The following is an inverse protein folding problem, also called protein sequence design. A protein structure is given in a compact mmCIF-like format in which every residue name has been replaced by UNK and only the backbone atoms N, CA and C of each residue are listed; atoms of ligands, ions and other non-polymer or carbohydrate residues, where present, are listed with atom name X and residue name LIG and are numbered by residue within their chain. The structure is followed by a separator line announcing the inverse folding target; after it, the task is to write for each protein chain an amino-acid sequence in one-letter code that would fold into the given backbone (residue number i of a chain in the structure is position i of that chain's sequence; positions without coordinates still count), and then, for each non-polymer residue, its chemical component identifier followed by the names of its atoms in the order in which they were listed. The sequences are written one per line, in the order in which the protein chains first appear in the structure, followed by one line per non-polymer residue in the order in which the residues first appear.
data_IF_871019437782
#
_entry.id   IF_871019437782
#
_cell.length_a   1.000
_cell.length_b   1.000
_cell.length_c   1.000
_cell.angle_alpha   90.00
_cell.angle_beta   90.00
_cell.angle_gamma   90.00
#
_symmetry.space_group_name_H-M   'P 1'
#
loop_
_entity.id
_entity.type
_entity.pdbx_description
1 polymer ?
#
# COMPACT_ATOMS: atom_id res chain seq x y z
N UNK A 1 6.32 -16.92 2.11
CA UNK A 1 5.87 -16.07 3.75
C UNK A 1 7.33 -16.58 4.51
N UNK A 2 7.62 -17.90 4.65
CA UNK A 2 9.06 -17.42 5.60
C UNK A 2 9.68 -16.56 5.68
N UNK A 3 10.64 -15.94 4.71
CA UNK A 3 11.05 -14.94 4.67
C UNK A 3 10.53 -13.43 5.65
N UNK A 4 9.55 -13.23 5.28
CA UNK A 4 8.97 -12.10 5.05
C UNK A 4 8.16 -12.45 7.27
N UNK A 5 7.94 -13.53 7.13
CA UNK A 5 8.24 -13.93 8.75
C UNK A 5 9.63 -13.24 9.55
N UNK A 6 10.92 -14.24 9.11
CA UNK A 6 12.31 -13.91 9.26
C UNK A 6 12.29 -12.41 9.05
N UNK A 7 11.91 -11.71 8.24
CA UNK A 7 12.22 -10.09 7.94
C UNK A 7 11.19 -9.26 9.32
N UNK A 8 10.14 -9.65 9.34
CA UNK A 8 9.24 -8.93 10.44
C UNK A 8 10.25 -9.42 11.96
N UNK A 9 10.65 -10.57 11.87
CA UNK A 9 11.05 -10.81 13.62
C UNK A 9 12.34 -9.88 13.31
N UNK A 10 13.46 -10.28 12.61
CA UNK A 10 14.69 -9.35 12.04
C UNK A 10 14.87 -7.80 12.74
N UNK A 11 13.54 -7.19 12.43
CA UNK A 11 12.84 -5.61 12.26
C UNK A 11 12.13 -5.56 13.63
N UNK A 12 11.61 -6.44 14.44
CA UNK A 12 11.34 -6.28 15.82
C UNK A 12 12.43 -6.52 16.55
N UNK A 13 13.55 -7.17 16.77
CA UNK A 13 14.24 -7.59 17.39
C UNK A 13 15.02 -6.26 17.53
N UNK A 14 14.87 -5.27 16.10
CA UNK A 14 15.81 -4.19 15.95
C UNK A 14 15.63 -3.06 16.38
N UNK A 15 14.15 -2.60 16.39
CA UNK A 15 13.64 -1.87 17.40
C UNK A 15 13.21 -1.84 18.60
N UNK A 16 13.61 -3.18 19.67
CA UNK A 16 13.57 -3.41 20.54
C UNK A 16 14.70 -3.28 21.21
N UNK A 17 15.76 -3.53 19.97
CA UNK A 17 17.48 -2.78 20.24
C UNK A 17 17.71 -1.70 20.59
N UNK A 18 17.26 -0.70 19.77
CA UNK A 18 16.84 0.89 19.25
C UNK A 18 16.56 1.29 20.23
N UNK A 19 14.89 0.85 21.03
CA UNK A 19 14.11 1.25 22.13
C UNK A 19 14.90 1.44 23.54
N UNK A 20 15.88 0.29 23.73
CA UNK A 20 16.83 0.03 24.69
C UNK A 20 17.65 0.77 25.08
N UNK A 21 18.68 1.00 23.94
CA UNK A 21 20.22 1.50 23.72
C UNK A 21 19.47 3.37 23.66
N UNK A 22 18.41 3.70 22.88
CA UNK A 22 17.90 5.17 22.72
C UNK A 22 17.00 5.14 23.88
N UNK A 23 17.15 5.50 24.77
CA UNK A 23 16.04 5.80 25.93
C UNK A 23 15.77 7.34 26.42
N UNK A 24 16.71 7.97 25.98
CA UNK A 24 16.53 8.92 25.77
C UNK A 24 15.49 9.93 24.98
N UNK A 25 14.65 10.64 24.93
CA UNK A 25 14.19 11.38 24.31
C UNK A 25 14.25 12.74 23.34
N UNK A 26 13.85 12.71 22.49
CA UNK A 26 14.34 13.78 21.19
C UNK A 26 12.93 14.69 21.14
N UNK A 27 13.62 15.67 20.55
CA UNK A 27 12.87 17.24 20.77
C UNK A 27 13.13 16.99 18.88
N UNK A 28 12.12 17.46 18.16
CA UNK A 28 11.70 17.40 16.80
C UNK A 28 11.12 18.97 16.12
N UNK A 29 11.86 19.49 15.03
CA UNK A 29 11.42 20.48 14.61
C UNK A 29 11.06 20.40 13.54
N UNK A 30 9.97 20.46 12.87
CA UNK A 30 9.19 19.86 11.24
C UNK A 30 7.98 20.91 10.92
N UNK A 31 8.03 21.00 9.55
CA UNK A 31 7.36 22.17 8.88
C UNK A 31 7.18 23.28 10.04
N UNK A 32 7.75 23.96 11.00
CA UNK A 32 7.45 24.69 12.19
C UNK A 32 6.75 24.09 13.29
N UNK A 33 6.40 23.24 13.35
CA UNK A 33 6.11 22.33 14.27
C UNK A 33 7.63 22.38 15.46
N UNK A 34 7.10 22.36 16.94
CA UNK A 34 8.29 21.85 17.68
C UNK A 34 7.54 20.62 18.21
N UNK A 35 7.92 19.41 18.42
CA UNK A 35 7.48 18.36 19.52
C UNK A 35 8.06 18.26 20.57
N UNK A 36 7.00 18.31 21.82
CA UNK A 36 7.89 18.02 23.17
C UNK A 36 9.28 16.77 23.11
N UNK A 37 9.76 16.32 24.40
CA UNK A 37 10.41 14.85 24.44
C UNK A 37 9.56 13.66 24.02
N UNK A 38 9.97 13.69 23.22
CA UNK A 38 9.52 12.08 22.84
C UNK A 38 10.74 10.91 22.33
N UNK A 39 10.34 9.58 22.71
CA UNK A 39 10.98 8.75 22.50
C UNK A 39 11.29 8.70 20.77
N UNK A 40 12.48 8.55 20.23
CA UNK A 40 12.74 8.33 19.02
C UNK A 40 12.03 7.43 18.15
N UNK A 41 11.66 5.55 18.42
CA UNK A 41 10.85 4.88 18.43
C UNK A 41 9.77 5.02 18.08
N UNK A 42 8.45 6.08 18.65
CA UNK A 42 7.54 6.36 18.18
C UNK A 42 6.95 7.52 17.16
N UNK A 43 8.79 7.79 16.93
CA UNK A 43 8.33 8.86 15.64
C UNK A 43 8.83 8.22 14.00
N UNK A 44 9.52 7.14 14.30
CA UNK A 44 9.81 5.87 13.64
C UNK A 44 8.40 4.92 13.33
N UNK A 45 7.59 4.86 14.44
CA UNK A 45 6.40 3.75 14.14
C UNK A 45 5.06 4.52 13.37
N UNK A 46 5.15 6.12 13.84
CA UNK A 46 4.14 6.55 12.90
C UNK A 46 4.53 6.92 11.55
N UNK A 47 6.16 7.35 11.34
CA UNK A 47 6.65 6.91 9.65
C UNK A 47 6.26 6.13 9.37
N UNK A 48 6.34 5.07 9.72
CA UNK A 48 6.40 3.84 9.35
C UNK A 48 4.71 3.19 9.24
N UNK A 49 3.76 3.88 10.02
CA UNK A 49 2.49 3.42 9.75
C UNK A 49 2.17 4.30 8.72
N UNK A 50 2.24 5.41 8.43
CA UNK A 50 1.88 6.86 7.45
C UNK A 50 2.59 6.13 5.85
N UNK A 51 3.66 5.44 6.22
CA UNK A 51 3.99 5.03 4.68
C UNK A 51 3.40 3.40 4.53
N UNK A 52 2.82 2.85 5.06
CA UNK A 52 2.15 1.68 4.82
C UNK A 52 0.46 2.20 4.44
N UNK A 53 -0.11 3.29 5.40
CA UNK A 53 -1.34 3.98 5.12
C UNK A 53 -1.13 4.27 3.35
N UNK A 54 -0.58 4.73 3.07
CA UNK A 54 -0.17 5.76 1.71
C UNK A 54 0.11 4.92 0.70
N UNK A 55 0.80 3.72 0.93
CA UNK A 55 1.00 2.42 0.06
C UNK A 55 -0.66 1.93 -0.24
N UNK A 56 -1.24 1.71 0.89
CA UNK A 56 -2.47 0.58 0.54
C UNK A 56 -3.74 2.02 -0.02
N UNK A 57 -3.38 3.02 0.62
CA UNK A 57 -4.38 4.19 -0.19
C UNK A 57 -4.15 4.42 -1.91
N UNK A 58 -3.02 4.73 -2.11
CA UNK A 58 -2.43 4.59 -4.18
C UNK A 58 -2.55 3.03 -4.27
N UNK A 59 -2.22 1.94 -3.88
CA UNK A 59 -2.79 0.56 -4.27
C UNK A 59 -4.43 0.08 -4.62
N UNK A 60 -5.24 0.86 -3.70
CA UNK A 60 -6.52 0.73 -3.57
C UNK A 60 -7.21 1.92 -4.95
N UNK A 61 -6.46 2.55 -5.05
CA UNK A 61 -6.60 3.51 -6.89
C UNK A 61 -6.19 2.43 -7.69
N UNK A 62 -5.01 2.01 -7.75
CA UNK A 62 -4.64 1.48 -8.93
C UNK A 62 -5.42 -0.47 -9.01
N UNK A 63 -5.70 -0.39 -7.96
CA UNK A 63 -6.77 -1.57 -8.03
C UNK A 63 -8.26 -1.51 -8.81
N UNK A 64 -9.01 -0.10 -8.87
CA UNK A 64 -10.18 0.10 -9.41
C UNK A 64 -9.71 0.48 -10.71
N UNK A 65 -8.73 1.09 -11.06
CA UNK A 65 -8.40 1.16 -12.33
C UNK A 65 -8.16 -0.24 -12.97
N UNK A 66 -7.41 -0.70 -12.12
CA UNK A 66 -7.17 -2.21 -13.42
C UNK A 66 -8.41 -2.76 -13.17
N UNK A 67 -9.47 -2.84 -12.31
CA UNK A 67 -10.68 -3.73 -12.39
C UNK A 67 -11.88 -3.15 -13.62
N UNK A 68 -11.65 -1.79 -14.03
CA UNK A 68 -12.07 -0.78 -14.75
C UNK A 68 -11.73 -1.54 -16.30
N UNK A 69 -10.20 -1.89 -16.47
CA UNK A 69 -9.91 -2.22 -17.64
C UNK A 69 -9.95 -3.73 -17.67
N UNK A 70 -9.75 -4.21 -16.74
CA UNK A 70 -10.47 -5.68 -17.06
C UNK A 70 -12.38 -5.85 -17.38
N UNK A 71 -12.78 -5.39 -17.05
CA UNK A 71 -13.92 -5.34 -17.60
C UNK A 71 -14.42 -4.43 -18.86
N UNK A 72 -13.35 -3.92 -18.83
CA UNK A 72 -13.81 -3.26 -20.46
C UNK A 72 -13.16 -4.47 -21.62
N UNK A 73 -11.76 -5.22 -21.17
CA UNK A 73 -11.05 -5.89 -22.05
C UNK A 73 -12.04 -7.47 -22.37
N UNK A 74 -13.12 -7.44 -20.85
CA UNK A 74 -14.34 -8.45 -20.96
C UNK A 74 -15.35 -8.78 -21.79
N UNK A 75 -15.60 -6.55 -21.95
CA UNK A 75 -16.89 -6.52 -22.77
C UNK A 75 -16.29 -6.71 -24.48
N UNK A 76 -15.00 -6.62 -24.17
CA UNK A 76 -14.59 -6.27 -26.22
C UNK A 76 -14.41 -7.79 -26.66
N UNK A 77 -13.48 -8.56 -25.50
CA UNK A 77 -13.46 -10.38 -25.72
C UNK A 77 -15.17 -10.93 -26.00
N UNK A 78 -15.95 -10.43 -25.58
CA UNK A 78 -16.89 -11.19 -25.66
C UNK A 78 -18.04 -10.45 -26.74
N UNK A 79 -17.81 -9.50 -26.89
CA UNK A 79 -18.08 -9.14 -28.47
C UNK A 79 -17.25 -9.72 -29.54
N UNK A 80 -16.05 -9.22 -29.09
CA UNK A 80 -15.24 -10.56 -30.82
C UNK A 80 -15.71 -11.52 -30.94
N UNK A 81 -16.00 -12.48 -30.19
CA UNK A 81 -16.62 -14.01 -29.53
C UNK A 81 -17.87 -14.22 -30.07
N UNK A 82 -18.96 -13.27 -30.25
CA UNK A 82 -20.29 -13.51 -30.59
C UNK A 82 -20.42 -13.14 -32.28
N UNK A 83 -20.24 -14.22 -33.19
CA UNK A 83 -20.46 -14.18 -34.99
C UNK A 83 -21.38 -12.89 -35.32
N UNK A 84 -20.92 -11.99 -36.00
CA UNK A 84 -22.50 -11.64 -36.46
C UNK A 84 -22.93 -12.29 -36.96
N UNK A 85 -24.83 -11.79 -36.17
CA UNK A 85 -26.05 -12.32 -36.71
C UNK A 85 -25.78 -12.06 -38.55
N UNK A 86 -25.89 -12.91 -39.38
CA UNK A 86 -25.93 -13.04 -40.35
C UNK A 86 -27.77 -12.46 -40.53
N UNK A 87 -27.90 -10.98 -41.28
CA UNK A 87 -29.33 -10.54 -41.88
C UNK A 87 -29.01 -11.63 -42.91
N UNK A 88 -30.17 -12.72 -42.95
CA UNK A 88 -30.52 -13.80 -43.43
C UNK A 88 -32.12 -13.11 -42.82
N UNK A 89 -32.63 -12.10 -43.57
CA UNK A 89 -34.28 -12.10 -43.60
C UNK A 89 -34.27 -10.79 -44.16
N UNK A 90 -34.08 -10.58 -45.71
CA UNK A 90 -34.90 -9.26 -46.37
C UNK A 90 -34.87 -10.61 -47.86
N UNK A 91 -35.71 -11.09 -48.08
CA UNK A 91 -36.21 -12.38 -49.45
C UNK A 91 -37.09 -11.46 -50.13
#
# INVERSE_FOLDING_TARGET
MQMQLLFILIMALLLMVFTFQNPYPVQMRFMGWQSGQVPLIMVILISVIVGVVGSLLLGLKQAKELKRTVRQLRVELDELKTPPVKSEEEL
#
